data_IF_052718932544
#
_entry.id   IF_052718932544
#
_cell.length_a   1.000
_cell.length_b   1.000
_cell.length_c   1.000
_cell.angle_alpha   90.00
_cell.angle_beta   90.00
_cell.angle_gamma   90.00
#
_symmetry.space_group_name_H-M   'P 1'
#
loop_
_entity.id
_entity.type
_entity.pdbx_description
1 polymer ?
#
# COMPACT_ATOMS: atom_id res chain seq x y z
N UNK A 1 -39.34 1.44 15.27
CA UNK A 1 -39.79 0.99 16.68
C UNK A 1 -38.21 1.92 17.90
N UNK A 2 -38.93 2.59 18.77
CA UNK A 2 -38.31 3.25 19.51
C UNK A 2 -37.61 2.07 20.41
N UNK A 3 -36.10 2.25 20.83
CA UNK A 3 -35.96 1.00 21.83
C UNK A 3 -36.30 1.87 22.74
N UNK A 4 -37.00 0.82 24.01
CA UNK A 4 -36.86 0.23 24.91
C UNK A 4 -35.87 0.55 25.94
N UNK A 5 -35.62 1.66 26.64
CA UNK A 5 -34.62 1.72 27.43
C UNK A 5 -34.59 1.12 29.02
N UNK A 6 -33.21 0.85 29.76
CA UNK A 6 -32.82 0.62 30.73
C UNK A 6 -33.73 1.27 31.94
N UNK A 7 -34.44 2.52 32.11
CA UNK A 7 -34.98 3.62 32.95
C UNK A 7 -36.12 3.12 32.89
N UNK A 8 -36.89 2.83 31.44
CA UNK A 8 -38.10 2.46 31.02
C UNK A 8 -38.07 1.03 31.08
N UNK A 9 -37.34 0.34 31.13
CA UNK A 9 -37.42 -1.13 31.84
C UNK A 9 -37.56 -1.45 33.26
N UNK A 10 -36.94 -0.58 33.90
CA UNK A 10 -37.11 -0.11 35.55
C UNK A 10 -38.64 0.36 35.87
N UNK A 11 -38.96 1.26 35.06
CA UNK A 11 -40.30 1.38 35.80
C UNK A 11 -41.05 0.74 35.09
N UNK A 12 -40.64 0.03 33.95
CA UNK A 12 -41.77 -1.01 33.53
C UNK A 12 -42.05 -2.27 34.71
N UNK A 13 -40.95 -2.84 35.69
CA UNK A 13 -40.91 -3.27 37.06
C UNK A 13 -41.49 -3.17 37.57
N UNK A 14 -41.36 -1.67 38.15
CA UNK A 14 -42.44 -0.94 38.92
C UNK A 14 -43.52 -0.65 39.26
N UNK A 15 -44.17 -0.95 37.39
CA UNK A 15 -45.34 -0.78 37.22
C UNK A 15 -46.30 -2.08 36.81
N UNK A 16 -45.29 -3.12 36.57
CA UNK A 16 -45.89 -4.32 36.00
C UNK A 16 -47.29 -5.39 36.85
N UNK A 17 -47.70 -4.41 37.80
CA UNK A 17 -49.18 -4.90 38.32
C UNK A 17 -50.14 -3.90 37.88
N UNK A 18 -49.91 -2.86 37.10
CA UNK A 18 -51.15 -1.67 36.19
C UNK A 18 -50.95 -2.88 34.48
N UNK A 19 -52.28 -2.18 34.60
CA UNK A 19 -53.05 -2.34 32.75
C UNK A 19 -51.86 -2.27 31.86
N UNK A 20 -51.18 -2.48 30.71
CA UNK A 20 -50.88 -2.60 29.70
C UNK A 20 -50.92 -1.25 29.12
N UNK A 21 -52.00 -0.43 28.87
CA UNK A 21 -52.75 0.25 28.61
C UNK A 21 -52.21 1.62 29.74
N UNK A 22 -52.29 1.48 30.74
CA UNK A 22 -51.92 2.58 31.66
C UNK A 22 -49.99 2.31 30.94
N UNK A 23 -49.34 1.34 31.75
CA UNK A 23 -47.85 1.88 31.31
C UNK A 23 -47.50 2.17 30.24
N UNK A 24 -47.88 1.83 29.14
CA UNK A 24 -48.09 2.33 27.57
C UNK A 24 -48.53 3.96 27.54
N UNK A 25 -49.59 4.53 28.43
CA UNK A 25 -49.94 6.09 28.77
C UNK A 25 -48.75 6.80 29.10
N UNK A 26 -48.18 6.31 30.21
CA UNK A 26 -47.22 6.75 31.41
C UNK A 26 -46.04 6.75 30.96
N UNK A 27 -45.46 5.67 29.62
CA UNK A 27 -44.45 5.79 28.92
C UNK A 27 -44.08 6.63 27.34
N UNK A 28 -45.49 7.07 27.26
CA UNK A 28 -45.45 7.18 25.50
C UNK A 28 -45.33 6.21 24.59
N UNK A 29 -45.63 4.67 25.25
CA UNK A 29 -44.92 3.75 24.17
C UNK A 29 -46.60 2.55 23.42
N UNK A 30 -46.15 2.22 22.64
CA UNK A 30 -47.22 1.52 21.77
C UNK A 30 -47.52 0.38 22.81
N UNK A 31 -49.03 -0.05 23.24
CA UNK A 31 -49.23 -0.90 24.22
C UNK A 31 -49.08 -2.40 23.84
N UNK A 32 -48.34 -2.38 22.23
CA UNK A 32 -47.72 -4.01 21.67
C UNK A 32 -46.38 -3.80 22.11
N UNK A 33 -45.71 -2.71 22.24
CA UNK A 33 -44.03 -2.45 22.59
C UNK A 33 -44.31 -3.06 24.17
N UNK A 34 -44.88 -2.14 25.12
CA UNK A 34 -45.30 -2.66 26.40
C UNK A 34 -45.79 -4.71 26.73
N UNK A 35 -46.30 -4.94 25.89
CA UNK A 35 -46.99 -6.39 25.82
C UNK A 35 -45.63 -6.83 25.09
N UNK A 36 -44.69 -7.22 24.41
CA UNK A 36 -43.71 -7.76 24.05
C UNK A 36 -42.41 -7.85 25.05
N UNK A 37 -42.12 -6.46 25.43
CA UNK A 37 -41.84 -6.25 26.62
C UNK A 37 -41.30 -7.19 28.08
N UNK A 38 -42.76 -7.12 28.28
CA UNK A 38 -42.94 -7.83 29.56
C UNK A 38 -43.34 -9.46 29.46
N UNK A 39 -43.08 -9.93 27.94
CA UNK A 39 -43.31 -11.43 27.59
C UNK A 39 -41.45 -11.63 27.52
N UNK A 40 -40.40 -10.84 27.66
CA UNK A 40 -38.96 -11.19 27.61
C UNK A 40 -38.59 -11.94 29.27
N UNK A 41 -39.56 -12.27 30.13
CA UNK A 41 -39.38 -12.63 31.13
C UNK A 41 -40.78 -13.50 31.29
N UNK A 42 -40.40 -15.14 30.58
CA UNK A 42 -41.16 -15.90 30.81
C UNK A 42 -41.98 -16.64 31.81
N UNK A 43 -41.16 -16.35 32.63
CA UNK A 43 -41.07 -16.95 34.31
C UNK A 43 -40.78 -15.83 35.23
N UNK A 44 -42.10 -16.18 36.15
CA UNK A 44 -42.26 -15.34 37.46
C UNK A 44 -42.56 -13.97 37.27
N UNK A 45 -41.98 -12.85 38.02
CA UNK A 45 -42.41 -11.24 37.86
C UNK A 45 -41.22 -10.91 36.77
N UNK A 46 -41.62 -9.93 36.37
CA UNK A 46 -41.09 -9.24 34.77
C UNK A 46 -39.87 -8.60 36.08
N UNK A 47 -38.56 -8.54 35.21
CA UNK A 47 -37.35 -7.91 35.91
C UNK A 47 -36.03 -7.11 34.81
N UNK A 48 -36.23 -6.05 35.27
CA UNK A 48 -36.05 -5.01 34.20
C UNK A 48 -34.72 -5.18 33.70
N UNK A 49 -33.76 -6.07 34.31
CA UNK A 49 -31.99 -6.54 34.47
C UNK A 49 -32.34 -7.41 33.60
N UNK A 50 -32.97 -8.82 34.02
CA UNK A 50 -33.17 -9.64 33.05
C UNK A 50 -33.79 -9.20 31.66
N UNK A 51 -34.69 -8.18 31.47
CA UNK A 51 -35.41 -8.55 29.93
C UNK A 51 -34.27 -6.85 29.15
N UNK A 52 -33.11 -6.54 30.08
CA UNK A 52 -32.16 -5.79 29.42
C UNK A 52 -31.00 -6.59 28.86
N UNK A 53 -30.79 -7.67 29.68
CA UNK A 53 -29.66 -8.92 29.40
C UNK A 53 -30.00 -9.62 28.35
N UNK A 54 -31.47 -10.03 28.02
CA UNK A 54 -32.08 -10.85 26.82
C UNK A 54 -31.53 -9.61 26.22
N UNK A 55 -32.47 -8.16 25.70
CA UNK A 55 -32.13 -7.33 24.66
C UNK A 55 -30.80 -6.91 23.96
N UNK A 56 -29.80 -7.01 25.27
CA UNK A 56 -28.44 -6.74 24.91
C UNK A 56 -27.70 -7.59 24.11
N UNK A 57 -28.22 -9.52 24.43
CA UNK A 57 -27.89 -10.52 24.00
C UNK A 57 -28.59 -10.78 22.56
N UNK A 58 -29.43 -10.95 22.38
CA UNK A 58 -30.05 -10.42 21.13
C UNK A 58 -29.58 -9.34 20.13
N UNK A 59 -28.90 -8.08 20.57
CA UNK A 59 -28.52 -7.31 19.99
C UNK A 59 -27.05 -7.74 19.68
N UNK A 60 -26.28 -8.24 20.58
CA UNK A 60 -25.22 -8.87 19.65
C UNK A 60 -25.06 -9.88 19.00
N UNK A 61 -25.75 -10.74 18.75
CA UNK A 61 -26.58 -11.55 17.66
C UNK A 61 -27.03 -10.52 16.12
N UNK A 62 -27.62 -9.71 16.37
CA UNK A 62 -28.14 -8.48 15.38
C UNK A 62 -26.81 -8.07 14.63
N UNK A 63 -26.72 -7.84 13.55
CA UNK A 63 -25.85 -7.70 12.46
C UNK A 63 -25.18 -8.08 11.68
N UNK A 64 -24.16 -7.73 10.50
CA UNK A 64 -23.22 -8.37 9.77
C UNK A 64 -22.36 -9.27 10.51
N UNK A 65 -22.43 -10.68 9.81
CA UNK A 65 -21.52 -11.37 10.57
C UNK A 65 -19.93 -10.77 9.95
N UNK A 66 -18.53 -11.29 10.66
CA UNK A 66 -17.59 -11.00 9.90
C UNK A 66 -17.57 -12.22 8.46
N UNK A 67 -17.23 -11.33 7.43
CA UNK A 67 -16.98 -12.70 6.16
C UNK A 67 -15.44 -13.39 6.35
N UNK A 68 -14.91 -13.03 7.86
CA UNK A 68 -13.07 -13.44 7.69
C UNK A 68 -13.74 -15.09 8.17
N UNK A 69 -13.22 -16.22 7.02
CA UNK A 69 -12.75 -17.44 7.38
C UNK A 69 -11.34 -18.13 7.84
N UNK A 70 -11.58 -18.80 8.79
CA UNK A 70 -9.75 -19.09 8.68
C UNK A 70 -8.99 -19.30 7.59
N UNK A 71 -9.69 -20.05 6.62
CA UNK A 71 -9.04 -19.68 4.93
C UNK A 71 -8.67 -18.46 4.45
N UNK A 72 -9.84 -17.26 4.63
CA UNK A 72 -9.56 -16.01 4.26
C UNK A 72 -8.37 -15.14 5.25
N UNK A 73 -8.47 -15.50 6.63
CA UNK A 73 -7.49 -14.68 7.61
C UNK A 73 -6.25 -15.50 6.80
N UNK A 74 -5.81 -16.26 6.67
CA UNK A 74 -4.77 -17.02 6.19
C UNK A 74 -3.79 -16.48 5.03
N UNK A 75 -4.80 -16.19 4.45
CA UNK A 75 -4.66 -15.57 3.31
C UNK A 75 -4.61 -14.31 2.94
N UNK A 76 -4.89 -13.63 3.29
CA UNK A 76 -4.83 -11.97 4.30
C UNK A 76 -2.76 -11.64 4.45
N UNK A 77 -3.01 -12.61 5.96
CA UNK A 77 -1.58 -12.72 7.00
C UNK A 77 -0.60 -12.76 5.43
N UNK A 78 -0.63 -13.90 4.98
CA UNK A 78 0.45 -14.69 4.02
C UNK A 78 0.72 -13.34 2.81
N UNK A 79 -0.64 -12.52 2.51
CA UNK A 79 -0.23 -11.54 1.17
C UNK A 79 0.54 -9.99 2.37
N UNK A 80 -0.21 -9.67 3.32
CA UNK A 80 0.39 -8.64 4.37
C UNK A 80 1.78 -9.03 4.24
N UNK A 81 2.60 -9.98 4.54
CA UNK A 81 3.60 -10.64 5.03
C UNK A 81 4.51 -10.05 4.01
N UNK A 82 4.39 -10.92 2.87
CA UNK A 82 4.37 -10.37 1.43
C UNK A 82 5.37 -9.27 1.05
N UNK A 83 4.71 -8.05 2.16
CA UNK A 83 4.69 -6.35 2.13
C UNK A 83 3.76 -5.88 0.78
N UNK A 84 2.81 -6.85 1.02
CA UNK A 84 1.76 -6.37 -0.14
C UNK A 84 0.43 -5.27 0.84
N UNK A 85 -0.03 -4.10 0.16
CA UNK A 85 -0.64 -3.17 0.68
C UNK A 85 -2.18 -3.75 0.86
N UNK A 86 -2.99 -3.41 2.19
CA UNK A 86 -4.22 -3.46 2.52
C UNK A 86 -5.28 -3.24 1.31
N UNK A 87 -4.97 -2.42 0.39
CA UNK A 87 -5.63 -2.64 -1.19
C UNK A 87 -4.94 -3.03 -2.35
N UNK A 88 -4.13 -3.91 -1.77
CA UNK A 88 -3.49 -5.19 -3.09
C UNK A 88 -4.21 -6.20 -2.80
N UNK A 89 -4.01 -6.19 -1.39
CA UNK A 89 -4.70 -7.63 -0.42
C UNK A 89 -6.33 -7.52 -0.88
N UNK A 90 -7.03 -6.62 -0.61
CA UNK A 90 -8.76 -6.60 -0.70
C UNK A 90 -8.48 -7.12 -2.43
N UNK A 91 -7.87 -6.52 -3.12
CA UNK A 91 -8.28 -6.43 -4.38
C UNK A 91 -7.97 -8.50 -4.84
N UNK A 92 -7.00 -8.86 -4.33
CA UNK A 92 -6.38 -9.96 -4.27
C UNK A 92 -8.11 -11.41 -4.05
N UNK A 93 -8.64 -11.03 -2.77
CA UNK A 93 -9.51 -11.30 -1.78
C UNK A 93 -10.79 -11.00 -2.30
N UNK A 94 -11.40 -10.49 -2.96
CA UNK A 94 -12.32 -9.48 -3.60
C UNK A 94 -13.14 -8.58 -2.24
N UNK A 95 -12.66 -8.38 -1.48
CA UNK A 95 -12.69 -7.14 -0.29
C UNK A 95 -12.62 -5.81 -0.40
N UNK A 96 -13.42 -5.00 0.03
CA UNK A 96 -12.87 -3.71 0.39
C UNK A 96 -11.87 -3.69 1.29
N UNK A 97 -10.54 -2.52 0.49
CA UNK A 97 -9.38 -2.40 1.68
C UNK A 97 -9.60 -1.76 3.55
N UNK A 98 -10.51 -1.02 3.17
CA UNK A 98 -11.31 -0.24 4.58
C UNK A 98 -11.92 -1.67 5.54
N UNK A 99 -12.12 -2.89 5.06
CA UNK A 99 -12.23 -4.35 5.73
C UNK A 99 -11.17 -4.70 5.94
N UNK A 100 -9.83 -5.30 5.14
CA UNK A 100 -8.57 -5.36 5.60
C UNK A 100 -8.40 -4.38 6.96
N UNK A 101 -7.57 -3.18 6.59
CA UNK A 101 -7.66 -2.38 7.35
C UNK A 101 -8.39 -2.89 8.96
N UNK A 102 -9.73 -3.19 8.81
CA UNK A 102 -10.60 -2.73 9.87
C UNK A 102 -9.37 -4.42 10.82
N UNK A 103 -9.75 -5.55 10.28
CA UNK A 103 -9.29 -6.99 10.79
C UNK A 103 -7.61 -7.07 11.56
N UNK A 104 -7.22 -5.96 10.42
CA UNK A 104 -6.10 -5.05 11.54
C UNK A 104 -5.98 -4.57 12.61
N UNK A 105 -6.65 -3.82 12.74
CA UNK A 105 -7.02 -2.96 14.33
C UNK A 105 -7.88 -3.68 15.09
N UNK A 106 -8.73 -4.41 14.69
CA UNK A 106 -9.17 -5.15 15.75
C UNK A 106 -8.05 -6.83 15.81
N UNK A 107 -7.42 -6.72 15.09
CA UNK A 107 -6.02 -7.99 15.60
C UNK A 107 -6.71 -9.01 15.25
N UNK A 108 -7.16 -8.97 14.14
CA UNK A 108 -8.80 -10.52 13.65
C UNK A 108 -7.73 -11.20 13.00
N UNK A 109 -6.44 -10.51 12.00
CA UNK A 109 -5.51 -11.13 11.26
C UNK A 109 -4.27 -10.87 11.97
N UNK A 110 -3.29 -11.90 11.96
CA UNK A 110 -1.90 -12.06 12.65
C UNK A 110 -0.66 -11.34 11.60
N UNK A 111 -1.26 -9.96 11.79
CA UNK A 111 -0.36 -8.84 11.81
C UNK A 111 -0.06 -7.40 12.48
N UNK A 112 0.57 -7.11 12.69
CA UNK A 112 0.34 -5.28 13.04
C UNK A 112 0.54 -4.24 12.28
N UNK A 113 -0.37 -2.98 12.85
CA UNK A 113 -0.30 -1.86 11.71
C UNK A 113 1.24 -1.35 11.65
N UNK A 114 2.07 -1.43 12.64
CA UNK A 114 3.34 -0.91 12.63
C UNK A 114 4.23 -1.85 11.28
N UNK A 115 3.58 -2.77 10.70
CA UNK A 115 4.26 -3.67 9.84
C UNK A 115 3.87 -3.49 8.63
N UNK A 116 2.76 -2.42 8.17
CA UNK A 116 2.53 -2.15 6.61
C UNK A 116 3.51 -0.99 6.14
N UNK A 117 3.64 -0.94 5.08
CA UNK A 117 4.60 -0.32 4.24
C UNK A 117 4.02 1.26 4.21
N UNK A 118 4.94 2.14 5.02
CA UNK A 118 4.92 3.43 5.71
C UNK A 118 4.73 3.57 7.00
N UNK A 119 4.21 2.00 7.56
CA UNK A 119 3.78 2.13 9.07
C UNK A 119 1.96 2.59 9.12
N UNK A 120 1.35 2.49 7.86
CA UNK A 120 0.05 3.02 7.80
C UNK A 120 -0.17 4.61 7.90
N UNK A 121 1.32 5.42 8.09
CA UNK A 121 1.23 7.08 8.01
C UNK A 121 0.81 6.99 6.21
N UNK A 122 -0.42 8.26 6.14
CA UNK A 122 -0.43 9.01 5.12
C UNK A 122 0.42 10.43 5.12
N UNK A 123 1.41 10.48 4.22
CA UNK A 123 1.98 11.67 4.21
C UNK A 123 1.27 12.85 3.24
N UNK A 124 1.29 13.79 3.68
CA UNK A 124 0.22 14.54 3.11
C UNK A 124 1.91 15.67 2.28
N UNK A 125 1.22 15.43 0.65
CA UNK A 125 2.58 16.07 -0.30
C UNK A 125 2.05 17.47 -0.10
N UNK A 126 3.32 18.47 0.26
CA UNK A 126 3.64 19.48 0.22
C UNK A 126 3.90 19.98 -1.28
N UNK A 127 3.19 20.94 -1.20
CA UNK A 127 4.00 21.63 -2.62
C UNK A 127 5.08 22.17 -3.02
N UNK A 128 6.24 21.65 -3.28
CA UNK A 128 7.27 22.93 -3.28
C UNK A 128 7.51 23.65 -4.55
N UNK A 129 7.24 24.74 -4.16
CA UNK A 129 7.09 25.89 -4.81
C UNK A 129 7.96 26.59 -5.30
N UNK A 130 9.00 26.07 -4.91
CA UNK A 130 10.97 26.55 -5.32
C UNK A 130 11.06 26.74 -7.28
N UNK A 131 11.60 27.68 -7.33
CA UNK A 131 11.84 27.88 -8.70
C UNK A 131 13.01 27.28 -10.17
N UNK A 132 12.38 26.80 -10.96
CA UNK A 132 13.01 26.34 -12.05
C UNK A 132 15.01 26.53 -11.88
N UNK A 133 15.78 26.19 -11.59
CA UNK A 133 17.30 26.04 -11.71
C UNK A 133 17.52 25.18 -12.86
N UNK A 134 17.80 26.03 -13.79
CA UNK A 134 18.65 25.00 -14.91
C UNK A 134 20.27 25.22 -14.82
N UNK A 135 20.84 23.85 -14.31
CA UNK A 135 22.08 23.89 -14.17
C UNK A 135 22.33 23.01 -15.66
N UNK A 136 22.87 23.22 -16.55
CA UNK A 136 23.27 23.18 -17.85
C UNK A 136 24.52 21.52 -17.47
N UNK A 137 23.62 20.57 -17.44
CA UNK A 137 24.92 19.45 -17.61
C UNK A 137 23.93 18.38 -18.05
N UNK A 138 24.20 17.88 -19.44
CA UNK A 138 23.80 16.44 -20.46
C UNK A 138 21.96 17.35 -20.72
N UNK A 139 21.55 16.10 -21.31
CA UNK A 139 20.37 16.34 -22.33
C UNK A 139 19.38 16.42 -21.27
N UNK A 140 18.79 17.73 -21.82
CA UNK A 140 17.28 17.93 -20.54
C UNK A 140 16.15 17.13 -21.01
N UNK A 141 15.27 16.42 -20.07
CA UNK A 141 14.28 16.00 -20.08
C UNK A 141 13.27 16.11 -20.72
N UNK A 142 13.17 17.89 -20.92
CA UNK A 142 12.12 18.41 -21.88
C UNK A 142 12.05 18.06 -23.34
N UNK A 143 13.12 17.82 -23.83
CA UNK A 143 13.52 16.81 -24.64
C UNK A 143 12.82 15.29 -24.90
N UNK A 144 12.66 14.69 -24.21
CA UNK A 144 12.27 13.46 -24.07
C UNK A 144 11.12 13.35 -25.01
N UNK A 145 11.41 12.32 -25.69
CA UNK A 145 9.99 11.48 -26.26
C UNK A 145 8.86 11.75 -25.84
N UNK A 146 7.55 12.00 -26.52
CA UNK A 146 6.15 12.34 -26.07
C UNK A 146 5.63 10.81 -25.66
N UNK A 147 6.52 9.80 -26.32
CA UNK A 147 5.70 8.06 -25.83
C UNK A 147 6.47 8.25 -24.52
N UNK A 148 7.51 8.12 -23.97
CA UNK A 148 8.16 8.49 -23.00
C UNK A 148 7.66 9.23 -21.85
N UNK A 149 7.04 10.90 -21.62
CA UNK A 149 6.22 11.28 -21.00
C UNK A 149 5.10 10.70 -20.65
N UNK A 150 4.34 10.52 -21.88
CA UNK A 150 2.76 9.70 -21.66
C UNK A 150 3.09 8.05 -21.16
N UNK A 151 4.19 7.87 -20.99
CA UNK A 151 4.16 6.02 -20.84
C UNK A 151 3.55 5.18 -21.41
N UNK A 152 3.31 5.72 -23.11
CA UNK A 152 2.46 4.97 -24.30
C UNK A 152 3.75 3.94 -24.70
N UNK A 153 4.87 3.93 -24.12
CA UNK A 153 6.03 3.14 -24.68
C UNK A 153 6.72 2.19 -24.11
N UNK A 154 7.19 0.86 -23.62
CA UNK A 154 8.20 0.37 -22.79
C UNK A 154 9.33 0.40 -23.59
N UNK A 155 10.46 0.86 -21.91
CA UNK A 155 11.78 0.39 -22.31
C UNK A 155 12.44 1.86 -22.57
N UNK A 156 11.26 3.07 -21.59
CA UNK A 156 12.47 4.30 -21.01
C UNK A 156 11.83 3.84 -19.73
N UNK A 157 13.58 3.86 -18.98
CA UNK A 157 13.99 3.67 -17.99
C UNK A 157 14.32 4.93 -16.91
N UNK A 158 13.40 5.10 -15.51
CA UNK A 158 14.28 5.69 -14.36
C UNK A 158 15.13 4.63 -13.64
N UNK A 159 16.42 5.61 -14.07
CA UNK A 159 17.69 5.27 -13.07
C UNK A 159 17.91 6.02 -11.47
N UNK A 160 18.16 5.23 -10.65
CA UNK A 160 18.78 5.92 -9.41
C UNK A 160 19.77 5.13 -8.55
N UNK A 161 19.96 5.46 -7.31
CA UNK A 161 20.79 5.17 -6.16
C UNK A 161 20.19 4.81 -5.19
N UNK A 162 20.30 3.71 -4.42
CA UNK A 162 19.53 3.34 -2.94
C UNK A 162 20.80 3.67 -2.12
N UNK A 163 21.22 4.78 -1.36
CA UNK A 163 22.95 4.58 -0.42
C UNK A 163 22.16 4.15 0.53
N UNK A 164 23.35 3.29 1.23
CA UNK A 164 23.58 2.87 2.69
C UNK A 164 23.44 3.65 3.61
N UNK A 165 23.69 3.29 5.13
CA UNK A 165 23.66 3.56 6.26
C UNK A 165 25.03 4.76 6.31
N UNK A 166 25.21 5.53 7.32
CA UNK A 166 26.40 6.26 7.50
C UNK A 166 27.60 5.29 7.64
N UNK A 167 28.72 5.54 6.66
CA UNK A 167 29.93 4.62 6.34
C UNK A 167 29.84 3.75 5.46
N UNK A 168 28.26 3.28 4.94
CA UNK A 168 28.78 1.96 4.45
C UNK A 168 28.95 3.03 2.84
N UNK A 169 29.79 1.92 1.89
CA UNK A 169 30.33 2.68 0.71
C UNK A 169 29.42 1.72 0.07
N UNK A 170 28.90 0.76 -0.25
CA UNK A 170 27.87 -0.32 -0.95
C UNK A 170 27.04 0.36 -0.85
N UNK A 171 25.96 0.56 -2.30
CA UNK A 171 24.70 1.23 -2.25
C UNK A 171 23.69 0.18 -3.53
N UNK A 172 22.57 0.71 -3.59
CA UNK A 172 21.67 -0.34 -4.68
C UNK A 172 21.41 0.63 -5.94
N UNK A 173 21.95 -0.15 -7.09
CA UNK A 173 21.66 1.23 -8.02
C UNK A 173 20.41 0.21 -8.84
N UNK A 174 19.03 1.12 -8.97
CA UNK A 174 17.86 0.88 -9.39
C UNK A 174 17.69 1.37 -10.89
N UNK A 175 16.73 0.54 -11.31
CA UNK A 175 15.93 0.94 -12.74
C UNK A 175 14.77 0.03 -13.22
N UNK A 176 14.11 1.41 -13.34
CA UNK A 176 12.46 1.15 -13.29
C UNK A 176 11.92 1.37 -14.69
N UNK A 177 10.67 0.42 -15.37
CA UNK A 177 10.58 0.41 -16.35
C UNK A 177 9.04 2.09 -16.45
N UNK A 178 8.88 2.84 -17.06
CA UNK A 178 8.11 3.69 -16.72
C UNK A 178 6.76 3.48 -17.59
N UNK A 179 6.02 2.13 -17.51
CA UNK A 179 5.20 1.43 -18.19
C UNK A 179 4.94 0.34 -17.59
N UNK A 180 5.62 -0.56 -17.39
CA UNK A 180 5.75 -1.91 -16.85
C UNK A 180 5.95 -2.27 -15.45
N UNK A 181 6.54 -0.54 -15.53
CA UNK A 181 7.06 -0.50 -13.34
C UNK A 181 7.72 -2.22 -13.23
N UNK A 182 8.70 -2.78 -14.11
CA UNK A 182 9.23 -3.60 -13.70
C UNK A 182 11.27 -3.13 -13.54
N UNK A 183 11.03 -3.22 -11.91
CA UNK A 183 12.21 -2.85 -11.35
C UNK A 183 13.28 -3.84 -11.58
N UNK A 184 14.49 -3.74 -12.20
CA UNK A 184 15.80 -4.07 -11.72
C UNK A 184 17.00 -3.52 -10.43
N UNK A 185 17.82 -4.69 -10.01
CA UNK A 185 18.74 -3.89 -9.01
C UNK A 185 19.66 -4.56 -9.20
N UNK A 186 20.83 -4.19 -8.36
CA UNK A 186 22.14 -4.61 -8.40
C UNK A 186 23.12 -4.11 -7.16
N UNK A 187 23.41 -4.73 -6.27
CA UNK A 187 24.55 -4.16 -5.88
C UNK A 187 25.72 -3.68 -6.11
N UNK A 188 26.28 -2.24 -5.66
CA UNK A 188 27.39 -1.30 -6.23
C UNK A 188 28.51 -1.55 -4.72
N UNK A 189 29.59 -1.65 -5.08
CA UNK A 189 30.74 -1.53 -4.21
C UNK A 189 30.97 -0.24 -3.76
N UNK A 190 30.35 0.61 -4.61
CA UNK A 190 30.67 2.35 -4.08
C UNK A 190 29.56 3.17 -5.23
N UNK A 191 29.35 3.92 -4.97
CA UNK A 191 28.87 5.36 -5.78
C UNK A 191 29.44 6.03 -6.50
N UNK A 192 30.99 5.46 -6.75
CA UNK A 192 31.57 6.09 -7.97
C UNK A 192 31.31 5.34 -9.55
N UNK A 193 31.08 6.79 -10.75
CA UNK A 193 30.75 6.61 -11.76
C UNK A 193 31.05 5.05 -12.06
N UNK A 194 32.34 4.55 -12.11
CA UNK A 194 32.66 3.34 -12.84
C UNK A 194 31.70 2.46 -12.18
N UNK A 195 31.74 2.32 -10.86
CA UNK A 195 30.44 1.69 -10.61
C UNK A 195 29.35 0.99 -10.80
N UNK A 196 28.45 2.40 -10.88
CA UNK A 196 27.32 2.50 -11.71
C UNK A 196 27.59 2.25 -13.03
N UNK A 197 28.44 2.83 -13.90
CA UNK A 197 28.74 1.99 -15.09
C UNK A 197 28.45 0.34 -15.69
N UNK A 198 29.34 -0.06 -14.63
CA UNK A 198 29.63 -1.75 -14.08
C UNK A 198 28.28 -2.17 -13.67
N UNK A 199 27.44 -1.57 -13.08
CA UNK A 199 26.18 -2.18 -12.52
C UNK A 199 25.39 -2.06 -13.39
N UNK A 200 25.15 -0.57 -14.03
CA UNK A 200 24.35 -0.96 -14.95
C UNK A 200 24.24 -1.39 -16.47
N UNK A 201 25.66 -1.78 -16.90
CA UNK A 201 26.10 -2.97 -17.51
C UNK A 201 25.69 -4.23 -17.39
N UNK A 202 25.57 -4.51 -15.80
CA UNK A 202 24.88 -6.33 -15.25
C UNK A 202 23.77 -6.34 -15.40
N UNK A 203 22.58 -4.95 -15.31
CA UNK A 203 21.60 -5.09 -15.60
C UNK A 203 20.66 -5.28 -16.98
N UNK A 204 21.79 -4.43 -17.86
CA UNK A 204 21.44 -4.87 -19.04
C UNK A 204 21.19 -6.09 -19.47
N UNK A 205 22.03 -6.53 -19.08
CA UNK A 205 22.52 -8.12 -19.99
C UNK A 205 21.07 -9.10 -19.36
N UNK A 206 20.51 -8.80 -18.47
CA UNK A 206 19.08 -9.46 -17.91
C UNK A 206 17.89 -8.84 -17.90
N UNK A 207 17.92 -7.67 -18.19
CA UNK A 207 16.66 -6.58 -18.12
C UNK A 207 15.42 -7.22 -19.38
N UNK A 208 14.49 -7.64 -19.23
CA UNK A 208 13.66 -8.42 -19.94
C UNK A 208 12.92 -7.06 -21.10
N UNK A 209 13.39 -6.81 -21.84
CA UNK A 209 12.61 -5.59 -22.86
C UNK A 209 13.53 -5.00 -23.35
N UNK A 210 13.31 -4.19 -24.05
CA UNK A 210 13.89 -3.01 -24.82
C UNK A 210 14.45 -1.63 -23.74
N UNK A 211 15.07 -1.23 -23.95
CA UNK A 211 15.82 -0.12 -23.44
C UNK A 211 16.36 0.88 -24.35
N UNK A 212 15.11 2.28 -24.33
CA UNK A 212 14.75 2.91 -25.60
C UNK A 212 15.78 4.57 -24.83
N UNK A 213 15.78 4.72 -23.65
CA UNK A 213 16.13 5.63 -22.87
C UNK A 213 16.62 5.52 -21.85
N UNK A 214 17.32 6.50 -20.84
CA UNK A 214 17.37 6.44 -19.60
C UNK A 214 17.01 8.05 -19.09
N UNK A 215 16.50 7.88 -17.24
CA UNK A 215 15.99 8.91 -16.89
C UNK A 215 16.69 8.88 -15.41
N UNK A 216 17.80 9.90 -15.53
CA UNK A 216 18.57 10.30 -14.08
C UNK A 216 18.65 11.52 -13.56
N UNK A 217 18.92 11.54 -12.32
CA UNK A 217 19.01 12.99 -11.64
C UNK A 217 20.49 13.43 -11.83
N UNK A 218 20.49 14.83 -11.49
CA UNK A 218 21.89 15.34 -11.26
C UNK A 218 22.71 14.95 -10.39
N UNK A 219 22.89 13.40 -9.58
CA UNK A 219 23.76 12.88 -8.96
C UNK A 219 25.14 12.57 -9.89
N UNK A 220 26.28 13.06 -8.98
CA UNK A 220 27.46 13.30 -9.51
C UNK A 220 27.46 11.93 -9.53
N UNK A 221 27.26 10.51 -9.64
CA UNK A 221 27.59 9.61 -9.65
C UNK A 221 27.20 8.91 -11.18
N UNK A 222 25.83 9.83 -11.94
CA UNK A 222 25.27 10.06 -12.95
C UNK A 222 26.10 10.72 -14.29
N UNK A 223 27.32 11.52 -13.66
CA UNK A 223 27.65 12.59 -14.89
C UNK A 223 28.63 11.54 -16.07
N UNK A 224 27.96 10.07 -15.81
CA UNK A 224 28.15 9.87 -16.92
C UNK A 224 28.18 9.34 -18.14
N UNK A 225 27.32 10.51 -18.43
CA UNK A 225 25.96 10.09 -19.49
C UNK A 225 26.48 9.86 -21.12
N UNK A 226 27.93 10.55 -21.05
CA UNK A 226 28.92 10.46 -22.29
C UNK A 226 29.04 8.89 -23.15
N UNK A 227 29.69 8.47 -21.63
CA UNK A 227 29.72 7.37 -21.44
C UNK A 227 28.88 5.49 -21.69
N UNK A 228 27.50 5.68 -21.21
CA UNK A 228 26.26 5.76 -21.47
C UNK A 228 25.97 5.83 -22.83
N UNK A 229 25.82 7.01 -23.41
CA UNK A 229 24.61 7.10 -24.66
C UNK A 229 26.52 6.98 -25.85
N UNK A 230 27.31 6.92 -25.42
CA UNK A 230 28.79 6.63 -26.74
C UNK A 230 28.76 5.04 -26.64
N UNK A 231 28.46 4.49 -25.27
CA UNK A 231 28.61 2.70 -25.26
C UNK A 231 27.42 2.18 -25.74
N UNK A 232 25.99 2.51 -24.97
CA UNK A 232 24.63 1.78 -25.29
C UNK A 232 24.47 2.39 -26.56
N UNK A 233 24.28 3.10 -26.93
CA UNK A 233 23.44 4.21 -27.90
C UNK A 233 22.06 4.37 -27.51
N UNK A 234 22.14 4.73 -25.83
CA UNK A 234 21.45 5.03 -25.30
C UNK A 234 20.90 6.39 -25.16
N UNK A 235 20.17 7.36 -24.78
CA UNK A 235 20.03 8.64 -24.91
C UNK A 235 19.41 8.40 -23.06
N UNK A 236 20.52 9.33 -22.50
CA UNK A 236 20.25 9.64 -21.23
C UNK A 236 19.74 10.78 -21.03
N UNK A 237 18.61 11.15 -20.32
CA UNK A 237 18.00 12.22 -19.88
C UNK A 237 17.74 13.14 -18.22
N UNK A 238 18.35 13.73 -18.00
CA UNK A 238 18.35 14.61 -16.81
C UNK A 238 17.55 15.49 -16.23
N UNK A 239 16.81 14.98 -15.13
CA UNK A 239 15.68 15.45 -14.64
C UNK A 239 16.00 17.15 -14.28
N UNK A 240 15.18 18.22 -14.21
CA UNK A 240 15.31 19.01 -13.45
C UNK A 240 15.95 19.11 -11.64
N UNK A 241 16.66 19.92 -11.34
CA UNK A 241 17.81 20.36 -10.13
C UNK A 241 15.88 20.43 -9.13
N UNK A 242 15.90 19.68 -8.05
CA UNK A 242 14.59 19.68 -6.92
C UNK A 242 13.70 19.64 -7.08
N UNK A 243 13.09 18.95 -8.66
CA UNK A 243 12.45 18.32 -9.20
C UNK A 243 12.10 16.90 -9.06
N UNK A 244 11.51 16.32 -8.11
CA UNK A 244 11.46 14.52 -7.64
C UNK A 244 10.65 14.31 -8.17
N UNK A 245 9.03 14.83 -8.31
CA UNK A 245 8.12 14.36 -9.27
C UNK A 245 8.40 13.83 -10.43
N UNK A 246 9.70 14.08 -11.18
CA UNK A 246 9.75 13.76 -12.49
C UNK A 246 10.35 12.47 -12.67
N UNK A 247 10.76 11.73 -11.29
CA UNK A 247 11.07 10.39 -10.98
C UNK A 247 10.15 9.47 -10.20
N UNK A 248 8.54 10.23 -10.24
CA UNK A 248 7.49 9.92 -9.48
C UNK A 248 7.57 7.87 -9.10
N UNK A 249 7.83 7.61 -10.77
CA UNK A 249 8.25 5.75 -10.99
C UNK A 249 9.14 5.71 -9.62
N UNK A 250 10.35 5.76 -10.01
CA UNK A 250 11.66 5.49 -9.32
C UNK A 250 11.19 5.59 -7.52
N UNK A 251 10.96 6.64 -7.02
CA UNK A 251 10.59 7.68 -5.96
C UNK A 251 9.95 6.17 -5.26
N UNK A 252 8.82 5.99 -5.99
CA UNK A 252 7.96 4.95 -5.28
C UNK A 252 8.46 3.81 -4.79
N UNK A 253 9.37 2.98 -5.90
CA UNK A 253 9.87 1.95 -6.13
C UNK A 253 11.22 1.69 -4.68
N UNK A 254 11.98 3.10 -5.13
CA UNK A 254 13.07 3.25 -3.97
C UNK A 254 11.98 3.16 -2.36
N UNK A 255 11.13 3.55 -2.21
CA UNK A 255 10.39 3.59 -0.63
C UNK A 255 10.07 2.29 -0.62
N UNK A 256 9.79 1.28 -1.45
CA UNK A 256 9.61 -0.27 -1.54
C UNK A 256 10.66 -0.95 -0.90
N UNK A 257 11.59 -0.53 -1.88
CA UNK A 257 12.89 -1.17 -1.87
C UNK A 257 12.90 -0.70 0.10
N UNK A 258 13.22 0.38 0.59
CA UNK A 258 13.29 1.13 2.08
C UNK A 258 12.09 0.03 3.24
N UNK A 259 11.13 -0.51 2.52
CA UNK A 259 10.73 -1.48 3.33
C UNK A 259 11.25 -2.60 3.63
N UNK A 260 12.72 -3.29 2.77
CA UNK A 260 12.83 -4.49 3.29
C UNK A 260 14.34 -3.71 3.41
N UNK A 261 14.85 -3.07 3.37
CA UNK A 261 16.17 -2.41 3.70
C UNK A 261 16.10 -0.59 3.85
N UNK A 262 15.71 -0.58 5.26
CA UNK A 262 15.20 0.65 6.27
C UNK A 262 16.55 1.73 6.12
N UNK A 263 16.15 3.19 6.44
CA UNK A 263 17.44 3.66 6.50
C UNK A 263 18.60 3.67 7.44
N UNK A 264 19.38 3.71 6.68
CA UNK A 264 20.35 3.00 7.90
C UNK A 264 21.08 1.51 7.46
N UNK A 265 20.26 1.21 6.64
CA UNK A 265 21.08 -0.28 6.56
C UNK A 265 22.28 -0.37 6.02
N UNK A 266 23.21 -0.87 6.42
CA UNK A 266 24.37 -1.36 5.76
C UNK A 266 24.33 -1.95 4.69
N UNK A 267 24.61 -1.55 3.64
CA UNK A 267 24.74 -2.34 2.02
C UNK A 267 25.86 -3.46 2.17
N UNK A 268 27.11 -3.10 2.69
CA UNK A 268 27.55 -3.78 2.50
C UNK A 268 27.89 -4.90 3.16
N UNK A 269 26.81 -5.77 3.89
CA UNK A 269 26.48 -6.75 4.75
C UNK A 269 25.47 -7.30 4.13
N UNK A 270 24.78 -6.86 3.14
CA UNK A 270 23.05 -7.42 3.02
C UNK A 270 23.81 -7.92 1.19
N UNK A 271 23.51 -9.37 1.43
CA UNK A 271 23.85 -9.86 0.14
C UNK A 271 23.36 -9.21 -1.09
N UNK A 272 23.87 -9.91 -2.41
CA UNK A 272 23.05 -9.63 -3.76
C UNK A 272 22.05 -10.14 -3.67
N UNK A 273 22.11 -11.52 -3.20
CA UNK A 273 20.64 -12.43 -3.24
C UNK A 273 19.71 -12.02 -2.41
N UNK A 274 19.72 -11.42 -1.43
CA UNK A 274 18.71 -10.59 -0.45
C UNK A 274 17.80 -9.38 -1.47
N UNK A 275 18.98 -8.85 -2.08
CA UNK A 275 18.44 -7.16 -2.48
C UNK A 275 17.62 -8.47 -3.88
N UNK A 276 17.93 -9.14 -4.26
CA UNK A 276 17.31 -10.09 -5.92
C UNK A 276 16.38 -10.63 -5.07
N UNK A 277 16.00 -11.32 -4.10
CA UNK A 277 14.90 -11.58 -3.57
C UNK A 277 13.61 -10.63 -3.57
N UNK A 278 14.06 -9.49 -2.36
CA UNK A 278 13.40 -8.26 -2.61
C UNK A 278 12.37 -7.35 -3.64
N UNK A 279 13.63 -7.82 -4.81
CA UNK A 279 12.97 -6.73 -5.89
C UNK A 279 11.84 -8.26 -6.87
N UNK A 280 12.44 -9.43 -6.57
CA UNK A 280 11.55 -10.17 -7.29
C UNK A 280 9.95 -10.03 -6.00
N UNK A 281 10.11 -10.22 -5.18
CA UNK A 281 9.00 -9.56 -3.96
C UNK A 281 8.25 -8.37 -4.39
N UNK A 282 8.81 -7.27 -4.98
CA UNK A 282 8.04 -6.35 -5.45
C UNK A 282 7.52 -5.77 -7.06
N UNK A 283 7.95 -6.67 -7.62
CA UNK A 283 7.66 -7.13 -9.00
C UNK A 283 6.86 -8.40 -8.90
N UNK A 284 6.24 -8.86 -8.20
CA UNK A 284 5.07 -9.68 -8.00
C UNK A 284 4.02 -9.19 -7.42
N UNK A 285 4.10 -7.75 -6.54
CA UNK A 285 2.97 -7.26 -6.43
C UNK A 285 2.45 -6.68 -7.25
N UNK A 286 0.27 -6.82 -7.40
CA UNK A 286 -0.11 -6.58 -8.21
C UNK A 286 -0.37 -4.68 -8.11
N UNK A 287 -0.26 -4.31 -9.11
CA UNK A 287 0.00 -3.00 -9.76
C UNK A 287 -1.30 -2.18 -9.96
N UNK A 288 -2.32 -1.53 -9.25
CA UNK A 288 -3.79 -0.79 -9.59
C UNK A 288 -3.13 -0.02 -10.87
N UNK A 289 -2.60 0.58 -11.36
CA UNK A 289 -1.72 1.53 -12.53
C UNK A 289 -1.33 0.36 -13.39
N UNK A 290 -1.36 -1.03 -13.59
CA UNK A 290 -1.34 -1.76 -14.53
C UNK A 290 -2.49 -3.05 -14.80
N UNK A 291 -3.81 -2.50 -13.88
CA UNK A 291 -4.87 -2.91 -13.92
C UNK A 291 -4.68 -4.47 -13.63
N UNK A 292 -3.72 -4.32 -12.15
CA UNK A 292 -4.04 -5.64 -11.42
C UNK A 292 -2.94 -6.09 -11.53
N UNK A 293 -2.17 -6.67 -12.57
CA UNK A 293 -1.29 -7.17 -13.21
C UNK A 293 -0.38 -6.63 -12.08
N UNK A 294 0.87 -7.84 -12.35
CA UNK A 294 2.21 -7.80 -11.51
C UNK A 294 2.80 -6.90 -12.82
N UNK A 295 4.35 -6.20 -12.49
CA UNK A 295 5.06 -5.85 -13.24
C UNK A 295 5.82 -7.17 -14.30
N UNK A 296 5.85 -7.81 -13.51
CA UNK A 296 6.07 -9.93 -14.52
C UNK A 296 5.36 -9.82 -15.23
N UNK A 297 4.62 -9.76 -15.10
CA UNK A 297 3.13 -10.10 -16.59
C UNK A 297 3.14 -9.25 -17.40
N UNK A 298 2.91 -7.86 -16.63
CA UNK A 298 3.25 -6.77 -17.59
C UNK A 298 4.46 -6.73 -18.63
N UNK A 299 5.63 -6.96 -18.00
CA UNK A 299 6.49 -6.86 -19.10
C UNK A 299 6.41 -7.77 -20.41
N UNK A 300 5.94 -8.92 -20.49
CA UNK A 300 5.56 -9.62 -21.28
C UNK A 300 4.45 -9.53 -22.50
N UNK A 301 3.57 -8.60 -22.12
CA UNK A 301 2.12 -8.48 -22.58
C UNK A 301 2.17 -6.83 -23.48
N UNK A 302 2.00 -7.47 -24.63
CA UNK A 302 1.57 -6.00 -25.52
C UNK A 302 1.36 -4.64 -25.04
N UNK A 303 1.07 -3.58 -25.56
CA UNK A 303 0.26 -2.61 -24.42
C UNK A 303 -0.89 -2.42 -24.93
N UNK A 304 -0.82 -3.04 -26.28
CA UNK A 304 -2.62 -3.30 -27.20
C UNK A 304 -3.26 -3.88 -25.97
N UNK A 305 -3.06 -4.77 -25.44
CA UNK A 305 -3.93 -5.84 -24.60
C UNK A 305 -4.51 -5.26 -22.97
N UNK A 306 -3.86 -4.45 -22.67
CA UNK A 306 -4.16 -3.13 -21.26
C UNK A 306 -5.44 -2.84 -20.77
#
# INVERSE_FOLDING_TARGET
MAIITLIERSQIELMQHHTIQYIAATLGRSRISIRHELHRCPEGDYCAIIAQDHADTCRHRCGRHSILTPKLKRMVTEKLNLGWSPEMVGYAVHCAPHTIYHWIYQRQVDFQPSQLFDHGKRHKRRQDLRSRYNQAVGTSIEIRSESANRRTEKGHLEMDTVRGGRGSKAAVLTIVDRVTRLMATTKLENLSQNAVLKGFARLMVDFPGPVRSVTVDHGKEFSCDQALTKRYRIPVYFCHAYHPNERGTNERFNRELRYYFPKGTQFDQVSETDIQQATALINNKPRKCLRWQTPVQAVSKPLSRW
#
